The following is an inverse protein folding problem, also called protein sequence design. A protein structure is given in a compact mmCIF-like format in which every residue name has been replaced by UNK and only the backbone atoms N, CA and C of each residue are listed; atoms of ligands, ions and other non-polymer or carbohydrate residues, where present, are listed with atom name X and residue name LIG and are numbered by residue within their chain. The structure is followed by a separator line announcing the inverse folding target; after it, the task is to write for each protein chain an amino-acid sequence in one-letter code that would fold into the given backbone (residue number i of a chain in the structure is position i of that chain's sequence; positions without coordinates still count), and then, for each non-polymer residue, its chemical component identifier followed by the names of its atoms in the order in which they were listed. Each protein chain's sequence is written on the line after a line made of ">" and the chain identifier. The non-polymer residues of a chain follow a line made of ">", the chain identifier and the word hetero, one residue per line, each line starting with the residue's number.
data_IF_263213625868
#
_entry.id   IF_263213625868
#
_cell.length_a   1.000
_cell.length_b   1.000
_cell.length_c   1.000
_cell.angle_alpha   90.00
_cell.angle_beta   90.00
_cell.angle_gamma   90.00
#
_symmetry.space_group_name_H-M   'P 1'
#
loop_
_entity.id
_entity.type
_entity.pdbx_description
1 polymer ?
#
# COMPACT_ATOMS: atom_id res chain seq x y z
N UNK A 1 -18.48 -19.73 -40.88
CA UNK A 1 -17.23 -19.02 -40.95
C UNK A 1 -16.99 -17.29 -40.31
N UNK A 2 -17.60 -16.48 -41.02
CA UNK A 2 -17.36 -15.21 -40.52
C UNK A 2 -18.35 -14.81 -38.78
N UNK A 3 -19.29 -15.96 -38.68
CA UNK A 3 -19.92 -15.91 -36.97
C UNK A 3 -19.00 -16.10 -35.77
N UNK A 4 -18.09 -16.87 -36.06
CA UNK A 4 -17.15 -17.73 -35.56
C UNK A 4 -16.29 -16.67 -34.87
N UNK A 5 -15.92 -15.90 -36.20
CA UNK A 5 -14.58 -14.79 -35.96
C UNK A 5 -15.10 -13.69 -35.26
N UNK A 6 -16.15 -12.94 -35.60
CA UNK A 6 -17.17 -11.77 -34.47
C UNK A 6 -17.23 -12.56 -33.11
N UNK A 7 -17.45 -13.50 -32.87
CA UNK A 7 -17.55 -14.41 -31.25
C UNK A 7 -16.27 -14.46 -30.89
N UNK A 8 -15.26 -14.80 -31.40
CA UNK A 8 -13.65 -14.47 -30.75
C UNK A 8 -13.24 -13.18 -30.73
N UNK A 9 -13.88 -12.54 -31.29
CA UNK A 9 -13.53 -10.56 -31.50
C UNK A 9 -14.15 -10.46 -29.91
N UNK A 10 -15.70 -10.40 -30.17
CA UNK A 10 -16.44 -9.82 -28.77
C UNK A 10 -15.78 -10.46 -27.39
N UNK A 11 -15.37 -11.90 -27.40
CA UNK A 11 -14.73 -12.32 -26.47
C UNK A 11 -13.23 -11.95 -25.95
N UNK A 12 -12.31 -11.46 -26.98
CA UNK A 12 -11.00 -10.92 -26.71
C UNK A 12 -11.79 -9.38 -25.83
N UNK A 13 -12.77 -8.88 -27.06
CA UNK A 13 -12.49 -7.68 -26.51
C UNK A 13 -13.07 -7.31 -25.01
N UNK A 14 -14.33 -8.38 -24.28
CA UNK A 14 -14.64 -8.89 -23.19
C UNK A 14 -13.36 -8.58 -21.98
N UNK A 15 -13.10 -9.97 -22.61
CA UNK A 15 -11.39 -10.64 -21.70
C UNK A 15 -10.67 -9.22 -21.27
N UNK A 16 -10.19 -7.84 -22.61
CA UNK A 16 -9.33 -6.95 -22.27
C UNK A 16 -10.09 -5.96 -21.62
N UNK A 17 -11.55 -5.43 -21.42
CA UNK A 17 -12.41 -4.33 -20.52
C UNK A 17 -11.99 -5.18 -18.98
N UNK A 18 -12.18 -6.70 -18.63
CA UNK A 18 -12.08 -6.82 -17.44
C UNK A 18 -10.71 -7.05 -16.69
N UNK A 19 -9.52 -6.86 -17.41
CA UNK A 19 -8.71 -7.22 -17.18
C UNK A 19 -8.12 -5.61 -16.50
N UNK A 20 -8.70 -4.74 -16.76
CA UNK A 20 -8.91 -2.97 -16.41
C UNK A 20 -9.00 -2.72 -15.11
N UNK A 21 -9.98 -3.36 -14.53
CA UNK A 21 -10.95 -2.84 -13.60
C UNK A 21 -9.65 -2.45 -12.12
N UNK A 22 -10.39 -1.53 -11.53
CA UNK A 22 -9.18 -0.39 -10.22
C UNK A 22 -9.86 -1.97 -9.54
N UNK A 23 -8.44 -2.40 -8.68
CA UNK A 23 -8.19 -2.70 -7.60
C UNK A 23 -9.19 -1.66 -6.31
N UNK A 24 -10.18 -1.83 -5.81
CA UNK A 24 -10.56 -0.95 -4.79
C UNK A 24 -10.45 -1.70 -3.42
N UNK A 25 -9.22 -1.43 -2.50
CA UNK A 25 -9.30 -1.85 -1.59
C UNK A 25 -8.03 -1.30 -0.81
N UNK A 26 -7.47 0.08 -1.24
CA UNK A 26 -6.59 1.23 -0.26
C UNK A 26 -7.44 1.90 -0.08
N UNK A 27 -7.40 2.12 1.71
CA UNK A 27 -8.12 3.35 2.42
C UNK A 27 -6.58 4.27 2.30
N UNK A 28 -7.10 5.59 2.02
CA UNK A 28 -5.98 6.54 1.98
C UNK A 28 -5.79 6.77 3.42
N UNK A 29 -4.39 7.51 3.61
CA UNK A 29 -3.64 7.63 4.76
C UNK A 29 -4.44 8.65 5.70
N UNK A 30 -5.21 9.67 5.51
CA UNK A 30 -5.92 10.17 6.33
C UNK A 30 -7.15 9.58 7.03
N UNK A 31 -7.23 8.14 6.70
CA UNK A 31 -8.24 7.56 7.70
C UNK A 31 -7.84 7.12 8.56
N UNK A 32 -6.29 6.62 8.83
CA UNK A 32 -5.47 6.46 9.81
C UNK A 32 -4.81 7.73 10.57
N UNK A 33 -4.65 8.92 9.91
CA UNK A 33 -4.06 9.91 10.60
C UNK A 33 -4.81 11.19 10.57
N UNK A 34 -4.50 11.87 11.32
CA UNK A 34 -5.22 13.29 11.03
C UNK A 34 -4.42 14.21 10.67
N UNK A 35 -5.18 15.10 9.70
CA UNK A 35 -4.51 16.13 8.28
C UNK A 35 -3.60 16.90 8.96
N UNK A 36 -3.86 17.55 9.94
CA UNK A 36 -3.22 18.57 10.83
C UNK A 36 -2.15 18.45 11.65
N UNK A 37 -1.45 16.95 11.56
CA UNK A 37 -0.14 17.06 12.50
C UNK A 37 1.09 17.11 11.90
N UNK A 38 2.01 17.95 12.51
CA UNK A 38 3.32 17.80 12.31
C UNK A 38 4.32 16.58 13.11
N UNK A 39 4.79 16.07 12.31
CA UNK A 39 5.57 14.83 12.82
C UNK A 39 7.05 15.52 13.33
N UNK A 40 7.25 14.96 14.34
CA UNK A 40 8.42 14.70 15.29
C UNK A 40 9.78 14.52 13.82
N UNK A 41 10.59 15.36 13.36
CA UNK A 41 11.70 14.59 12.78
C UNK A 41 12.55 14.15 13.01
N UNK A 42 12.63 13.59 14.23
CA UNK A 42 13.69 12.72 14.87
C UNK A 42 13.06 11.78 15.29
N UNK A 43 11.75 11.40 15.11
CA UNK A 43 10.69 10.08 14.81
C UNK A 43 11.01 9.57 13.28
N UNK A 44 12.02 8.62 12.92
CA UNK A 44 12.49 7.73 11.93
C UNK A 44 10.39 7.50 11.18
N UNK A 45 10.29 7.71 10.42
CA UNK A 45 9.06 7.30 9.85
C UNK A 45 8.95 5.78 9.28
N UNK A 46 7.55 4.97 9.92
CA UNK A 46 7.99 3.61 9.33
C UNK A 46 7.51 3.18 8.19
N UNK A 47 7.28 3.80 6.81
CA UNK A 47 7.28 3.46 6.11
C UNK A 47 8.86 3.51 5.08
N UNK A 48 10.03 4.52 5.89
CA UNK A 48 11.50 4.55 5.71
C UNK A 48 12.09 3.15 5.92
N UNK A 49 11.35 2.71 6.87
CA UNK A 49 11.98 1.67 7.95
C UNK A 49 11.83 -0.43 6.81
N UNK A 50 10.15 0.36 6.62
CA UNK A 50 9.12 -1.33 6.20
C UNK A 50 9.45 -1.42 4.61
N UNK A 51 9.73 -0.06 4.11
CA UNK A 51 8.71 -0.03 2.97
C UNK A 51 7.80 0.18 2.38
N UNK A 52 6.49 -0.31 2.98
CA UNK A 52 5.33 0.14 2.44
C UNK A 52 4.79 1.28 3.95
N UNK A 53 3.13 1.20 3.26
CA UNK A 53 2.23 2.17 4.30
C UNK A 53 1.70 1.80 5.47
N UNK A 54 1.31 2.61 6.60
CA UNK A 54 0.12 2.44 6.84
C UNK A 54 -1.08 2.01 6.71
N UNK A 55 -1.14 0.36 7.24
CA UNK A 55 -2.43 -0.08 6.22
C UNK A 55 -2.50 -1.25 5.51
N UNK A 56 -1.47 -1.30 5.07
CA UNK A 56 -1.09 -2.01 3.79
C UNK A 56 -0.91 -3.57 4.29
N UNK A 57 0.30 -3.65 5.41
CA UNK A 57 0.79 -4.86 5.96
C UNK A 57 0.63 -4.97 7.45
N UNK A 58 0.31 -5.95 8.05
CA UNK A 58 0.64 -6.27 9.12
C UNK A 58 1.73 -6.23 9.84
N UNK A 59 2.44 -5.71 10.41
CA UNK A 59 3.74 -5.96 11.59
C UNK A 59 3.70 -6.93 12.84
N UNK A 60 4.76 -7.58 12.50
CA UNK A 60 5.01 -9.02 13.52
C UNK A 60 5.50 -7.98 14.63
N UNK A 61 5.13 -8.57 15.69
CA UNK A 61 5.67 -8.24 17.08
C UNK A 61 7.24 -8.24 17.40
N UNK A 62 8.07 -8.77 16.39
CA UNK A 62 9.46 -8.07 16.68
C UNK A 62 10.02 -7.16 16.05
N UNK A 63 9.16 -7.08 14.66
CA UNK A 63 9.02 -5.64 13.87
C UNK A 63 8.52 -4.08 14.55
N UNK A 64 7.87 -4.22 15.49
CA UNK A 64 6.71 -3.30 16.42
C UNK A 64 8.40 -2.87 17.26
N UNK A 65 8.67 -4.15 17.90
CA UNK A 65 9.42 -3.66 19.22
C UNK A 65 11.26 -3.36 18.91
N UNK A 66 11.62 -3.68 17.29
CA UNK A 66 12.76 -2.99 16.38
C UNK A 66 12.35 -1.72 16.15
N UNK A 67 10.86 -1.02 15.58
CA UNK A 67 10.80 0.75 15.64
C UNK A 67 10.80 0.68 16.63
N UNK A 68 10.28 0.47 17.95
CA UNK A 68 10.54 1.47 19.35
C UNK A 68 12.23 1.42 19.65
N UNK A 69 13.03 0.33 19.55
CA UNK A 69 13.88 0.43 19.97
C UNK A 69 14.92 1.22 19.26
N UNK A 70 14.91 1.71 18.22
CA UNK A 70 15.42 2.69 17.00
C UNK A 70 15.21 3.93 17.64
N UNK A 71 13.54 4.73 18.00
CA UNK A 71 13.66 5.45 18.82
C UNK A 71 14.37 6.10 20.62
N UNK A 72 14.27 4.15 21.49
CA UNK A 72 15.39 4.84 22.07
C UNK A 72 16.61 4.93 21.79
N UNK A 73 17.48 4.65 21.17
CA UNK A 73 18.48 5.25 21.04
C UNK A 73 18.86 6.50 20.57
N UNK A 74 19.72 7.41 21.51
CA UNK A 74 19.56 8.85 20.88
C UNK A 74 20.41 8.73 19.89
N UNK A 75 20.29 9.67 18.77
CA UNK A 75 21.55 9.76 17.63
C UNK A 75 23.16 9.83 18.44
N UNK A 76 23.55 8.89 17.76
CA UNK A 76 25.03 9.40 18.05
C UNK A 76 25.90 10.47 17.52
N UNK A 77 25.95 11.20 18.47
CA UNK A 77 27.17 12.11 18.07
C UNK A 77 28.10 11.84 17.79
#
# INVERSE_FOLDING_TARGET
>A
MLKHTLAIKTILLSTLMFLNAPLVGQVSMNYYLPQNIAYDALIPRPDSMFGFNIGEWHLSHDQVVSYLKTWRRPPIG
#
